data_IF_502939542203
#
_entry.id   IF_502939542203
#
_cell.length_a   1.000
_cell.length_b   1.000
_cell.length_c   1.000
_cell.angle_alpha   90.00
_cell.angle_beta   90.00
_cell.angle_gamma   90.00
#
_symmetry.space_group_name_H-M   'P 1'
#
loop_
_entity.id
_entity.type
_entity.pdbx_description
1 polymer ?
#
# COMPACT_ATOMS: atom_id res chain seq x y z
N UNK A 1 -1.60 1.56 18.62
CA UNK A 1 -2.13 2.01 17.63
C UNK A 1 -1.24 1.57 16.06
N UNK A 2 -2.61 1.67 15.01
CA UNK A 2 -2.22 1.07 13.91
C UNK A 2 -1.35 1.97 13.08
N UNK A 3 -0.05 1.70 13.05
CA UNK A 3 1.01 2.83 12.32
C UNK A 3 0.61 2.99 10.80
N UNK A 4 0.35 2.05 9.90
CA UNK A 4 0.44 1.82 8.71
C UNK A 4 -1.26 1.28 7.59
N UNK A 5 -1.77 2.01 8.83
CA UNK A 5 -3.06 1.62 7.57
C UNK A 5 -3.50 3.08 6.46
N UNK A 6 -3.10 2.73 5.07
CA UNK A 6 -3.53 3.96 4.25
C UNK A 6 -3.70 3.25 2.97
N UNK A 7 -4.58 4.24 2.14
CA UNK A 7 -5.03 4.60 0.91
C UNK A 7 -3.81 4.84 0.12
N UNK A 8 -2.59 5.47 0.93
CA UNK A 8 -1.91 6.66 0.29
C UNK A 8 -1.22 6.34 -1.31
N UNK A 9 -0.98 4.89 -1.84
CA UNK A 9 -0.75 4.51 -2.97
C UNK A 9 -1.72 4.44 -3.74
N UNK A 10 -2.84 4.55 -3.63
CA UNK A 10 -3.83 5.15 -4.72
C UNK A 10 -4.13 6.96 -4.84
N UNK A 11 -4.09 7.29 -3.65
CA UNK A 11 -4.56 8.63 -3.63
C UNK A 11 -3.32 9.60 -3.94
N UNK A 12 -2.23 8.89 -3.88
CA UNK A 12 -1.26 9.98 -3.87
C UNK A 12 -0.86 11.12 -3.04
N UNK A 13 -1.13 10.93 -2.13
CA UNK A 13 -1.04 11.48 -0.51
C UNK A 13 0.47 11.36 -0.04
N UNK A 14 0.75 10.90 -0.47
CA UNK A 14 2.33 10.27 -0.06
C UNK A 14 3.46 10.73 -0.84
N UNK A 15 4.75 11.01 -0.19
CA UNK A 15 6.03 10.74 -1.35
C UNK A 15 6.81 9.19 -0.43
N UNK A 16 7.21 8.56 -1.65
CA UNK A 16 7.83 7.75 -0.97
C UNK A 16 9.52 7.97 -1.17
N UNK A 17 10.14 8.33 0.00
CA UNK A 17 11.82 8.19 0.07
C UNK A 17 12.61 6.73 0.20
N UNK A 18 12.43 5.90 0.74
CA UNK A 18 12.62 4.73 0.30
C UNK A 18 11.87 3.49 0.13
N UNK A 19 12.17 2.74 -0.50
CA UNK A 19 11.47 1.35 -0.78
C UNK A 19 12.15 -0.40 0.23
N UNK A 20 11.68 -0.44 1.07
CA UNK A 20 12.10 -2.24 1.25
C UNK A 20 11.11 -3.10 1.07
N UNK A 21 11.51 -4.45 1.38
CA UNK A 21 10.43 -5.41 0.76
C UNK A 21 9.18 -5.21 1.52
N UNK A 22 9.06 -4.97 2.56
CA UNK A 22 7.86 -5.08 3.61
C UNK A 22 7.33 -3.41 4.38
N UNK A 23 8.23 -2.61 4.15
CA UNK A 23 8.14 -1.47 5.31
C UNK A 23 8.63 0.07 3.98
N UNK A 24 7.69 0.56 3.47
CA UNK A 24 8.39 1.80 2.84
C UNK A 24 8.65 2.71 3.37
N UNK A 25 9.40 3.61 3.26
CA UNK A 25 9.35 4.84 4.28
C UNK A 25 8.66 5.83 3.31
N UNK A 26 7.53 6.65 3.81
CA UNK A 26 6.77 7.44 3.56
C UNK A 26 6.48 8.74 4.25
N UNK A 27 6.60 9.47 3.65
CA UNK A 27 6.28 10.77 4.04
C UNK A 27 4.99 12.08 3.34
N UNK A 28 3.55 11.80 4.78
CA UNK A 28 2.84 12.85 4.31
C UNK A 28 2.90 14.08 4.30
N UNK A 29 3.07 14.66 2.79
CA UNK A 29 3.79 15.76 2.32
C UNK A 29 2.55 16.32 1.67
N UNK A 30 2.15 16.00 0.73
CA UNK A 30 1.32 16.53 -0.22
C UNK A 30 -0.90 15.72 -0.11
N UNK A 31 -1.25 17.36 -0.68
CA UNK A 31 -2.68 16.96 -0.58
C UNK A 31 -3.46 15.94 -1.73
N UNK A 32 -4.38 15.21 -1.17
CA UNK A 32 -4.80 14.18 -2.22
C UNK A 32 -4.95 14.38 -4.06
N UNK A 33 -4.61 13.65 -4.93
CA UNK A 33 -4.32 14.11 -6.26
C UNK A 33 -6.23 14.01 -6.52
N UNK A 34 -6.89 14.49 -7.70
CA UNK A 34 -7.73 14.35 -8.10
C UNK A 34 -8.55 13.25 -8.29
N UNK A 35 -9.19 12.78 -9.17
CA UNK A 35 -9.81 11.41 -9.66
C UNK A 35 -9.21 11.29 -10.78
N UNK A 36 -8.82 12.10 -11.78
CA UNK A 36 -8.52 11.82 -12.91
C UNK A 36 -6.85 11.83 -12.54
N UNK A 37 -6.49 12.37 -11.89
CA UNK A 37 -4.66 12.82 -11.46
C UNK A 37 -4.51 11.53 -10.84
N UNK A 38 -5.53 10.98 -10.15
CA UNK A 38 -5.38 8.98 -9.33
C UNK A 38 -5.27 8.12 -10.20
N UNK A 39 -5.66 8.54 -11.49
CA UNK A 39 -5.84 6.95 -12.46
C UNK A 39 -4.92 8.01 -14.02
N UNK A 40 -4.95 8.61 -14.32
CA UNK A 40 -4.60 9.41 -15.28
C UNK A 40 -3.28 10.11 -15.63
N UNK A 41 -2.65 10.71 -14.12
CA UNK A 41 -1.27 10.98 -13.94
C UNK A 41 -0.30 9.95 -14.18
N UNK A 42 1.11 10.03 -14.72
CA UNK A 42 1.67 9.04 -14.76
C UNK A 42 2.52 9.23 -13.44
N UNK A 43 3.38 7.91 -12.91
CA UNK A 43 4.50 8.42 -12.20
C UNK A 43 5.36 9.02 -11.97
N UNK A 44 5.84 9.77 -10.93
CA UNK A 44 6.57 10.95 -10.82
C UNK A 44 7.74 10.55 -10.63
N UNK A 45 7.90 9.28 -9.81
CA UNK A 45 9.36 8.29 -9.82
C UNK A 45 9.52 6.80 -10.02
N UNK A 46 10.19 6.27 -9.68
CA UNK A 46 10.48 4.94 -9.93
C UNK A 46 10.12 4.31 -8.57
N UNK A 47 10.23 4.80 -7.26
CA UNK A 47 9.95 4.49 -6.17
C UNK A 47 8.76 4.47 -6.10
N UNK A 48 7.53 5.43 -6.60
CA UNK A 48 6.29 5.78 -6.10
C UNK A 48 5.86 4.75 -7.54
N UNK A 49 6.26 4.13 -8.01
CA UNK A 49 5.76 3.19 -9.00
C UNK A 49 5.84 1.78 -8.07
N UNK A 50 7.15 1.49 -7.85
CA UNK A 50 7.19 0.14 -7.07
C UNK A 50 6.46 -0.25 -5.99
N UNK A 51 6.14 1.50 -4.72
CA UNK A 51 5.10 1.82 -4.20
C UNK A 51 3.60 1.20 -4.43
N UNK A 52 3.25 1.53 -5.50
CA UNK A 52 1.84 0.86 -5.74
C UNK A 52 1.93 -0.20 -6.50
N UNK A 53 2.87 -0.74 -7.65
CA UNK A 53 3.15 -1.55 -7.44
C UNK A 53 2.64 -2.84 -6.81
N UNK A 54 3.22 -2.69 -5.30
CA UNK A 54 3.36 -3.50 -4.42
C UNK A 54 1.97 -3.67 -3.72
N UNK A 55 1.16 -2.77 -3.76
CA UNK A 55 0.32 -2.75 -3.23
C UNK A 55 -1.34 -3.12 -3.78
N UNK A 56 -0.90 -3.11 -5.36
CA UNK A 56 -1.43 -4.03 -6.21
C UNK A 56 -1.41 -5.88 -6.28
N UNK A 57 -0.08 -5.98 -6.21
CA UNK A 57 0.35 -7.48 -7.07
C UNK A 57 0.64 -7.96 -5.35
N UNK A 58 0.40 -7.60 -4.45
CA UNK A 58 0.54 -8.54 -3.30
C UNK A 58 -0.60 -9.10 -2.61
N UNK A 59 -2.23 -7.90 -2.78
CA UNK A 59 -3.28 -8.59 -3.24
C UNK A 59 -3.50 -9.20 -4.12
N UNK A 60 -3.33 -9.28 -5.36
CA UNK A 60 -3.36 -10.19 -6.27
C UNK A 60 -2.66 -11.47 -5.95
N UNK A 61 -1.62 -11.22 -5.91
CA UNK A 61 -0.97 -12.78 -5.09
C UNK A 61 -1.88 -13.60 -4.19
N UNK A 62 -2.13 -13.02 -3.36
CA UNK A 62 -2.81 -13.20 -2.43
C UNK A 62 -4.36 -14.24 -3.09
N UNK A 63 -4.78 -13.50 -3.79
CA UNK A 63 -5.96 -13.97 -4.45
C UNK A 63 -5.71 -15.22 -5.24
N UNK A 64 -3.95 -15.46 -5.80
CA UNK A 64 -3.80 -16.44 -6.67
C UNK A 64 -3.20 -17.55 -5.67
N UNK A 65 -3.29 -17.48 -4.40
CA UNK A 65 -3.01 -18.73 -3.20
C UNK A 65 -4.44 -18.94 -2.59
N UNK A 66 -4.97 -18.32 -2.99
CA UNK A 66 -6.39 -18.38 -2.52
C UNK A 66 -7.37 -19.27 -3.28
N UNK A 67 -7.34 -19.33 -4.75
CA UNK A 67 -7.28 -20.19 -5.74
C UNK A 67 -6.95 -21.72 -6.27
N UNK A 68 -5.38 -21.47 -5.67
CA UNK A 68 -4.93 -22.68 -5.86
C UNK A 68 -4.74 -23.54 -4.78
N UNK A 69 -5.46 -23.09 -3.79
CA UNK A 69 -5.27 -23.47 -1.96
C UNK A 69 -6.04 -23.06 -0.87
N UNK A 70 -7.65 -22.96 -0.84
CA UNK A 70 -8.24 -21.99 -0.24
C UNK A 70 -7.99 -22.22 1.20
N UNK A 71 -7.41 -23.72 1.51
CA UNK A 71 -7.17 -23.92 2.98
C UNK A 71 -5.85 -23.06 3.53
N UNK A 72 -4.82 -22.64 2.56
CA UNK A 72 -3.26 -21.93 2.73
C UNK A 72 -3.94 -20.81 3.77
N UNK A 73 -5.28 -19.97 3.51
CA UNK A 73 -5.39 -18.56 3.65
C UNK A 73 -5.85 -18.41 4.82
N UNK A 74 -7.01 -19.97 4.98
CA UNK A 74 -7.45 -20.21 6.33
C UNK A 74 -6.27 -20.59 7.14
N UNK A 75 -5.54 -21.53 6.82
CA UNK A 75 -4.33 -22.26 7.91
C UNK A 75 -3.54 -20.70 8.10
N UNK A 76 -2.96 -19.74 7.26
CA UNK A 76 -2.13 -18.70 7.59
C UNK A 76 -3.11 -17.73 8.08
N UNK A 77 -3.89 -17.50 8.44
CA UNK A 77 -5.03 -16.81 9.12
C UNK A 77 -4.54 -17.21 11.06
N UNK A 78 -5.25 -18.34 10.94
CA UNK A 78 -5.00 -18.94 12.35
C UNK A 78 -3.35 -18.97 12.99
N UNK A 79 -1.92 -19.01 12.22
CA UNK A 79 -1.30 -19.36 12.19
C UNK A 79 -0.62 -17.69 12.82
N UNK A 80 -1.17 -16.59 11.98
CA UNK A 80 -1.23 -15.27 12.36
C UNK A 80 -1.65 -15.03 13.84
N UNK A 81 -2.97 -14.98 14.27
CA UNK A 81 -3.67 -15.32 15.02
C UNK A 81 -3.18 -16.13 16.63
N UNK A 82 -2.99 -16.92 16.31
CA UNK A 82 -1.63 -17.58 17.28
C UNK A 82 -0.69 -17.22 17.21
N UNK A 83 -0.12 -16.95 16.59
CA UNK A 83 1.08 -15.84 17.02
C UNK A 83 0.87 -14.62 17.82
N UNK A 84 0.14 -13.93 17.04
CA UNK A 84 -0.55 -12.35 18.20
C UNK A 84 -0.68 -12.95 19.08
N UNK A 85 -1.90 -13.51 19.72
CA UNK A 85 -2.34 -14.58 21.20
C UNK A 85 -0.27 -14.63 21.70
N UNK A 86 -0.17 -15.55 21.25
CA UNK A 86 1.32 -15.58 21.66
C UNK A 86 2.06 -14.76 22.36
N UNK A 87 2.15 -13.18 21.15
CA UNK A 87 3.09 -12.21 21.81
C UNK A 87 2.25 -11.34 22.72
N UNK A 88 1.32 -10.85 22.70
CA UNK A 88 0.62 -10.58 23.73
C UNK A 88 0.44 -11.36 25.08
N UNK A 89 0.72 -12.79 25.33
CA UNK A 89 0.78 -13.70 26.69
C UNK A 89 2.29 -13.45 26.81
N UNK A 90 3.22 -13.29 25.76
CA UNK A 90 4.53 -13.45 26.21
C UNK A 90 4.78 -11.80 27.12
N UNK A 91 4.37 -10.77 26.64
CA UNK A 91 4.17 -9.14 27.05
C UNK A 91 3.63 -9.11 28.22
N UNK A 92 2.33 -9.80 28.77
CA UNK A 92 1.54 -10.20 29.73
C UNK A 92 2.77 -10.54 30.66
N UNK A 93 3.76 -12.07 30.62
CA UNK A 93 4.39 -12.56 31.59
C UNK A 93 5.77 -11.49 31.95
N UNK A 94 6.23 -10.92 30.84
CA UNK A 94 7.32 -10.03 30.92
C UNK A 94 6.96 -8.74 31.58
N UNK A 95 5.77 -8.27 31.73
CA UNK A 95 5.58 -7.32 32.42
C UNK A 95 5.34 -7.56 34.09
N UNK A 96 4.89 -8.99 34.31
CA UNK A 96 4.88 -9.61 35.64
C UNK A 96 5.93 -9.76 36.06
N UNK A 97 6.95 -9.99 35.18
CA UNK A 97 8.66 -9.98 35.83
C UNK A 97 9.33 -8.78 36.30
N UNK A 98 8.53 -7.81 35.65
CA UNK A 98 9.74 -6.44 35.85
C UNK A 98 10.67 -5.84 34.36
N UNK A 99 10.42 -7.26 33.40
CA UNK A 99 10.63 -6.72 32.67
C UNK A 99 10.30 -5.79 30.62
N UNK A 100 9.96 -4.56 31.19
CA UNK A 100 8.81 -3.64 30.62
C UNK A 100 9.69 -3.66 29.31
N UNK A 101 11.00 -3.70 29.03
CA UNK A 101 11.48 -3.81 27.65
C UNK A 101 10.79 -4.50 26.80
N UNK A 102 11.21 -5.52 27.16
CA UNK A 102 10.60 -7.18 26.47
C UNK A 102 9.46 -7.27 25.93
N UNK A 103 8.34 -6.48 26.85
CA UNK A 103 6.66 -6.49 27.00
C UNK A 103 6.46 -5.05 25.95
N UNK A 104 7.52 -4.21 25.78
CA UNK A 104 7.21 -2.92 24.71
C UNK A 104 7.31 -3.69 23.66
N UNK A 105 8.89 -4.50 23.61
CA UNK A 105 8.92 -5.38 21.94
C UNK A 105 8.10 -6.08 21.43
N UNK A 106 7.43 -6.83 22.49
CA UNK A 106 6.39 -7.88 21.93
C UNK A 106 4.93 -6.98 21.71
N UNK A 107 4.35 -6.08 22.47
CA UNK A 107 3.58 -5.09 21.91
C UNK A 107 3.38 -4.57 20.82
N UNK A 108 4.91 -4.16 20.26
CA UNK A 108 4.73 -3.23 18.96
C UNK A 108 5.17 -4.60 18.05
N UNK A 109 5.83 -5.17 18.08
CA UNK A 109 5.78 -6.35 17.27
C UNK A 109 4.16 -7.23 17.16
N UNK A 110 3.40 -7.36 17.78
CA UNK A 110 2.28 -7.77 17.88
C UNK A 110 1.36 -6.60 16.99
N UNK A 111 1.60 -5.51 17.48
CA UNK A 111 0.96 -3.87 16.41
C UNK A 111 0.95 -4.05 15.30
N UNK A 112 2.86 -4.38 14.77
CA UNK A 112 2.94 -4.37 13.42
C UNK A 112 2.05 -5.37 12.77
N UNK A 113 2.03 -6.95 13.33
CA UNK A 113 1.92 -8.22 12.55
C UNK A 113 0.44 -7.67 12.20
N UNK A 114 -0.68 -7.23 13.35
CA UNK A 114 -1.88 -6.70 12.92
C UNK A 114 -1.87 -5.65 12.25
N UNK A 115 -1.46 -4.42 11.81
CA UNK A 115 -1.37 -3.54 11.02
C UNK A 115 -1.25 -3.95 9.59
N UNK A 116 -0.37 -4.55 9.71
CA UNK A 116 -0.34 -5.66 8.13
C UNK A 116 -0.90 -6.38 7.99
N UNK A 117 -2.02 -7.32 8.54
CA UNK A 117 -2.87 -8.10 8.35
C UNK A 117 -4.10 -7.22 7.57
N UNK A 118 -4.44 -6.25 8.32
CA UNK A 118 -5.64 -5.29 8.13
C UNK A 118 -5.16 -4.85 6.89
N UNK A 119 -4.30 -3.37 6.75
CA UNK A 119 -3.37 -3.00 5.61
C UNK A 119 -3.49 -4.26 4.47
N UNK A 120 -3.28 -5.77 4.38
CA UNK A 120 -3.36 -6.87 3.35
C UNK A 120 -4.94 -6.86 3.00
N UNK A 121 -5.83 -6.87 4.01
CA UNK A 121 -7.19 -6.60 4.00
C UNK A 121 -7.64 -4.90 2.73
N UNK A 122 -6.99 -4.18 3.54
CA UNK A 122 -7.68 -2.84 2.65
C UNK A 122 -6.92 -2.92 1.15
N UNK A 123 -5.93 -3.38 1.16
CA UNK A 123 -5.55 -3.93 -0.33
C UNK A 123 -5.80 -4.79 -0.73
N UNK A 124 -6.70 -5.47 -0.76
CA UNK A 124 -7.60 -6.51 -1.12
C UNK A 124 -9.05 -6.01 -1.83
N UNK A 125 -9.69 -5.24 -0.41
CA UNK A 125 -10.81 -4.43 -0.77
C UNK A 125 -10.44 -3.19 -1.99
N UNK A 126 -9.94 -2.54 -1.94
CA UNK A 126 -9.39 -1.36 -2.49
C UNK A 126 -8.53 -2.47 -4.08
N UNK A 127 -8.13 -3.36 -4.54
CA UNK A 127 -7.45 -3.93 -5.50
C UNK A 127 -8.15 -3.50 -6.79
N UNK A 128 -9.59 -3.79 -7.22
CA UNK A 128 -10.16 -3.34 -8.59
C UNK A 128 -9.73 -2.23 -9.04
N UNK A 129 -9.85 -0.89 -7.92
CA UNK A 129 -9.31 0.31 -8.14
C UNK A 129 -7.85 0.63 -8.46
N UNK A 130 -6.83 0.01 -7.73
CA UNK A 130 -5.26 0.00 -7.67
C UNK A 130 -5.09 -0.57 -9.01
N UNK A 131 -5.41 -1.52 -9.57
CA UNK A 131 -5.44 -2.70 -10.48
C UNK A 131 -5.56 -1.21 -11.86
N UNK A 132 -6.87 -1.01 -11.97
CA UNK A 132 -7.03 0.24 -12.65
C UNK A 132 -6.63 1.23 -12.82
N UNK A 133 -5.57 1.99 -11.61
CA UNK A 133 -4.86 2.93 -11.60
C UNK A 133 -3.84 2.61 -11.99
N UNK A 134 -3.16 1.54 -11.65
CA UNK A 134 -1.64 0.76 -12.02
C UNK A 134 -2.07 1.04 -13.75
N UNK A 135 -2.95 0.10 -14.31
CA UNK A 135 -2.71 0.32 -15.60
C UNK A 135 -2.30 1.41 -16.30
N UNK A 136 -3.73 2.27 -15.92
CA UNK A 136 -4.00 3.61 -16.76
C UNK A 136 -3.22 4.86 -16.11
N UNK A 137 -2.34 4.72 -15.06
CA UNK A 137 -1.23 5.38 -14.71
C UNK A 137 -0.08 4.88 -15.70
N UNK A 138 0.34 3.57 -15.37
CA UNK A 138 1.41 2.88 -16.69
C UNK A 138 1.33 3.27 -17.89
N UNK A 139 0.13 3.60 -18.75
CA UNK A 139 -0.08 3.43 -19.76
C UNK A 139 0.30 4.99 -20.23
N UNK A 140 -0.11 6.15 -19.11
CA UNK A 140 0.43 7.83 -18.90
C UNK A 140 1.95 7.82 -18.74
N UNK A 141 2.49 6.92 -17.89
CA UNK A 141 4.06 6.82 -18.06
C UNK A 141 4.97 6.24 -19.33
N UNK A 142 3.91 5.40 -19.65
CA UNK A 142 4.69 5.35 -21.32
C UNK A 142 4.32 6.74 -22.42
N UNK A 143 3.65 6.75 -22.38
CA UNK A 143 2.84 8.00 -23.42
C UNK A 143 4.03 9.21 -23.17
N UNK A 144 4.01 9.39 -21.47
CA UNK A 144 4.66 10.56 -21.32
C UNK A 144 6.57 10.23 -21.46
N UNK A 145 6.94 9.24 -21.32
CA UNK A 145 8.27 8.82 -21.73
C UNK A 145 8.59 8.28 -23.11
N UNK A 146 7.49 8.38 -24.09
CA UNK A 146 7.39 8.01 -25.53
C UNK A 146 7.55 9.75 -26.05
N UNK A 147 7.30 11.15 -25.46
CA UNK A 147 7.12 11.87 -26.00
C UNK A 147 5.54 12.48 -26.27
N UNK A 148 4.67 11.88 -26.05
CA UNK A 148 3.76 11.73 -27.06
C UNK A 148 2.59 12.35 -26.54
N UNK A 149 2.38 12.78 -25.35
CA UNK A 149 1.22 13.62 -24.46
C UNK A 149 2.25 14.19 -23.13
N UNK A 150 1.91 15.33 -23.21
CA UNK A 150 2.06 16.22 -21.95
C UNK A 150 1.40 16.40 -21.09
N UNK A 151 1.49 15.91 -20.01
CA UNK A 151 0.12 15.75 -19.17
C UNK A 151 0.19 16.73 -17.94
N UNK A 152 1.62 18.07 -18.04
CA UNK A 152 1.94 18.93 -17.40
C UNK A 152 1.65 20.17 -18.56
N UNK A 153 0.73 20.22 -19.68
CA UNK A 153 0.63 21.50 -20.33
C UNK A 153 -0.65 22.51 -19.57
N UNK A 154 -0.22 23.51 -20.34
CA UNK A 154 -1.26 24.64 -19.41
C UNK A 154 -2.78 24.35 -20.42
N UNK A 155 -3.95 23.90 -19.75
CA UNK A 155 -5.18 23.92 -20.26
C UNK A 155 -5.22 25.06 -21.52
N UNK A 156 -5.52 24.55 -22.57
CA UNK A 156 -5.58 25.81 -23.57
C UNK A 156 -7.20 25.78 -23.77
N UNK A 157 -7.72 27.47 -23.70
CA UNK A 157 -8.43 27.93 -23.55
C UNK A 157 -9.29 27.38 -24.56
N UNK A 158 -10.92 26.81 -24.30
CA UNK A 158 -11.61 26.47 -25.19
C UNK A 158 -12.45 27.20 -26.42
N UNK A 159 -11.99 28.54 -26.25
CA UNK A 159 -11.81 29.55 -27.26
C UNK A 159 -10.80 29.12 -28.38
N UNK A 160 -10.14 28.79 -28.68
CA UNK A 160 -8.69 28.30 -29.68
C UNK A 160 -8.91 27.22 -30.72
N UNK A 161 -9.97 26.26 -30.07
CA UNK A 161 -9.92 24.69 -31.12
C UNK A 161 -10.61 25.44 -32.17
N UNK A 162 -9.46 24.99 -33.60
CA UNK A 162 -10.66 24.93 -34.66
C UNK A 162 -11.49 23.89 -34.97
N UNK A 163 -12.93 24.45 -35.54
CA UNK A 163 -13.83 23.38 -36.53
C UNK A 163 -13.63 22.54 -37.03
#
# INVERSE_FOLDING_TARGET
MLKDLHVAHLTGTVTVVENHLFTDVVTRNRNARTIGQMFFKPYESKKEFIFCARHTLQPLAMIGVAVLSPFSLVGAGIVFSLAEIGLHLFALVNVCTGNESSAHWALNLAEEVFSRLCQSVINLVVLPLTALAMLTRGISTGLKAADIYDYDAPEVPSTLAPN
#
